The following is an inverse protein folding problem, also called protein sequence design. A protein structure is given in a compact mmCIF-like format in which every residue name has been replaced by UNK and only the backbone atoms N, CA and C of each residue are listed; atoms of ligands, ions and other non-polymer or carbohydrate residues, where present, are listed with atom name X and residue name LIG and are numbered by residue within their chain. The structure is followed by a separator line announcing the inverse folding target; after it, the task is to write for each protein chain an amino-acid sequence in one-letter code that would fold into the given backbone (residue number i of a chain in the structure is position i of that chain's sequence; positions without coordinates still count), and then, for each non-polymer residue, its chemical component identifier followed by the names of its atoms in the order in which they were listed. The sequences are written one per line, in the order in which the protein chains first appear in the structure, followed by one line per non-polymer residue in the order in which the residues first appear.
data_IF_373259607229
#
_entry.id   IF_373259607229
#
_cell.length_a   1.000
_cell.length_b   1.000
_cell.length_c   1.000
_cell.angle_alpha   90.00
_cell.angle_beta   90.00
_cell.angle_gamma   90.00
#
_symmetry.space_group_name_H-M   'P 1'
#
loop_
_entity.id
_entity.type
_entity.pdbx_description
1 polymer ?
#
# COMPACT_ATOMS: atom_id res chain seq x y z
N UNK A 1 3.26 -14.92 -23.88
CA UNK A 1 2.71 -15.57 -22.34
C UNK A 1 1.96 -17.10 -23.02
N UNK A 2 1.92 -18.37 -22.54
CA UNK A 2 1.16 -18.83 -22.91
C UNK A 2 -0.25 -18.81 -21.95
N UNK A 3 -1.71 -18.89 -23.41
CA UNK A 3 -2.80 -18.62 -22.68
C UNK A 3 -3.40 -19.39 -21.61
N UNK A 4 -3.42 -20.68 -21.85
CA UNK A 4 -3.09 -21.40 -20.70
C UNK A 4 -2.39 -20.79 -18.84
N UNK A 5 -1.76 -20.02 -19.17
CA UNK A 5 -0.36 -19.79 -17.66
C UNK A 5 -1.31 -18.65 -17.19
N UNK A 6 -2.07 -17.40 -18.54
CA UNK A 6 -2.68 -16.20 -18.15
C UNK A 6 -4.08 -16.68 -17.32
N UNK A 7 -4.24 -17.80 -18.30
CA UNK A 7 -5.49 -18.52 -17.30
C UNK A 7 -5.85 -19.09 -15.84
N UNK A 8 -4.44 -19.30 -15.39
CA UNK A 8 -3.90 -19.90 -14.36
C UNK A 8 -3.86 -19.19 -13.10
N UNK A 9 -3.12 -18.27 -13.66
CA UNK A 9 -2.86 -16.85 -12.91
C UNK A 9 -4.28 -15.91 -12.28
N UNK A 10 -5.08 -15.47 -13.65
CA UNK A 10 -6.73 -15.01 -13.28
C UNK A 10 -7.42 -15.82 -12.30
N UNK A 11 -7.63 -17.05 -12.24
CA UNK A 11 -7.74 -17.84 -11.57
C UNK A 11 -7.80 -18.07 -9.83
N UNK A 12 -6.12 -17.85 -10.10
CA UNK A 12 -5.67 -17.83 -8.49
C UNK A 12 -6.22 -16.09 -7.89
N UNK A 13 -5.77 -15.55 -8.86
CA UNK A 13 -5.92 -13.28 -8.41
C UNK A 13 -7.37 -13.69 -8.03
N UNK A 14 -8.83 -14.48 -8.51
CA UNK A 14 -9.85 -14.13 -8.10
C UNK A 14 -9.96 -15.21 -7.40
N UNK A 15 -8.96 -15.89 -6.97
CA UNK A 15 -9.52 -16.72 -5.61
C UNK A 15 -9.03 -16.15 -4.41
N UNK A 16 -7.94 -15.25 -4.75
CA UNK A 16 -7.48 -14.58 -3.39
C UNK A 16 -8.13 -13.60 -2.95
N UNK A 17 -8.87 -12.66 -4.16
CA UNK A 17 -9.60 -11.50 -3.73
C UNK A 17 -10.89 -12.27 -2.90
N UNK A 18 -11.20 -13.09 -3.27
CA UNK A 18 -12.85 -13.54 -2.88
C UNK A 18 -12.18 -13.83 -1.31
N UNK A 19 -11.04 -14.56 -1.01
CA UNK A 19 -10.35 -15.33 0.30
C UNK A 19 -10.36 -13.66 1.18
N UNK A 20 -9.55 -12.79 0.42
CA UNK A 20 -9.09 -11.52 0.93
C UNK A 20 -10.45 -10.66 1.97
N UNK A 21 -11.66 -10.70 0.90
CA UNK A 21 -13.24 -10.43 0.78
C UNK A 21 -13.81 -11.30 2.13
N UNK A 22 -13.52 -12.75 2.40
CA UNK A 22 -13.90 -12.72 3.34
C UNK A 22 -13.15 -12.53 5.20
N UNK A 23 -12.26 -12.22 4.40
CA UNK A 23 -11.50 -11.70 5.56
C UNK A 23 -11.85 -10.04 5.86
N UNK A 24 -12.65 -9.99 5.39
CA UNK A 24 -13.04 -8.29 5.38
C UNK A 24 -11.74 -7.00 5.44
N UNK A 25 -11.48 -7.63 4.09
CA UNK A 25 -10.13 -6.66 3.30
C UNK A 25 -10.74 -6.49 2.12
N UNK A 26 -10.72 -5.31 1.30
CA UNK A 26 -11.25 -4.84 -0.10
C UNK A 26 -10.19 -5.47 -0.55
N UNK A 27 -10.05 -6.03 -2.09
CA UNK A 27 -9.06 -5.98 -2.82
C UNK A 27 -9.13 -5.69 -4.36
N UNK A 28 -8.43 -4.98 -4.50
CA UNK A 28 -8.25 -3.75 -6.02
C UNK A 28 -6.96 -4.72 -6.48
N UNK A 29 -7.22 -4.92 -7.97
CA UNK A 29 -6.61 -5.44 -8.62
C UNK A 29 -6.09 -4.48 -10.00
N UNK A 30 -4.36 -3.92 -10.23
CA UNK A 30 -4.21 -3.20 -11.12
C UNK A 30 -3.23 -3.69 -11.92
N UNK A 31 -2.87 -3.52 -12.89
CA UNK A 31 -2.13 -4.18 -14.17
C UNK A 31 -0.59 -3.25 -14.60
N UNK A 32 -1.20 -1.89 -14.07
CA UNK A 32 -0.26 -1.16 -14.57
C UNK A 32 -0.06 -0.12 -13.53
N UNK A 33 1.29 0.57 -13.42
CA UNK A 33 1.12 1.94 -12.66
C UNK A 33 0.66 2.79 -12.30
N UNK A 34 0.15 2.89 -13.43
CA UNK A 34 -0.93 4.05 -13.85
C UNK A 34 -1.72 4.07 -13.01
N UNK A 35 -2.48 3.12 -13.00
CA UNK A 35 -3.98 2.34 -12.72
C UNK A 35 -3.28 2.77 -11.11
N UNK A 36 -2.74 1.86 -10.65
CA UNK A 36 -2.35 1.84 -9.02
C UNK A 36 -2.65 3.70 -8.58
N UNK A 37 -2.02 4.87 -9.38
CA UNK A 37 -1.82 5.91 -9.02
C UNK A 37 -3.09 6.78 -8.79
N UNK A 38 -4.26 6.52 -10.31
CA UNK A 38 -4.99 6.90 -10.06
C UNK A 38 -6.31 6.42 -9.32
N UNK A 39 -6.44 5.29 -8.68
CA UNK A 39 -6.66 4.51 -7.51
C UNK A 39 -6.02 5.39 -6.13
N UNK A 40 -4.88 5.81 -5.90
CA UNK A 40 -4.49 6.40 -4.42
C UNK A 40 -4.79 7.83 -4.72
N UNK A 41 -5.03 8.23 -5.77
CA UNK A 41 -5.67 9.92 -6.12
C UNK A 41 -6.67 10.47 -5.73
N UNK A 42 -7.72 9.02 -5.82
CA UNK A 42 -9.07 8.93 -5.30
C UNK A 42 -9.16 8.56 -3.39
N UNK A 43 -8.20 8.06 -2.88
CA UNK A 43 -8.23 8.48 -1.35
C UNK A 43 -7.29 9.47 -0.33
N UNK A 44 -6.29 9.79 -1.57
CA UNK A 44 -4.82 10.95 -0.78
C UNK A 44 -5.53 12.49 -0.94
N UNK A 45 -6.36 12.71 -0.62
CA UNK A 45 -7.06 13.97 -0.13
C UNK A 45 -7.75 14.02 0.71
N UNK A 46 -8.40 15.94 1.17
CA UNK A 46 -9.24 15.85 2.43
C UNK A 46 -8.44 15.93 3.65
N UNK A 47 -6.96 16.30 3.45
CA UNK A 47 -5.97 16.45 4.59
C UNK A 47 -6.09 14.87 5.43
N UNK A 48 -6.21 14.25 4.96
CA UNK A 48 -5.46 12.64 5.64
C UNK A 48 -4.57 12.63 5.91
N UNK A 49 -4.30 12.22 7.40
CA UNK A 49 -3.38 11.99 7.73
C UNK A 49 -2.58 10.61 7.46
N UNK A 50 -1.56 10.23 6.57
CA UNK A 50 -0.98 9.40 6.08
C UNK A 50 0.29 8.79 6.24
N UNK A 51 0.08 7.57 7.04
CA UNK A 51 1.91 6.83 7.42
C UNK A 51 2.19 5.62 6.39
N UNK A 52 3.41 5.33 6.61
CA UNK A 52 4.00 4.42 6.13
C UNK A 52 5.10 3.19 6.64
N UNK A 53 4.79 1.97 6.33
CA UNK A 53 5.86 1.19 6.79
C UNK A 53 6.90 1.33 6.13
N UNK A 54 8.21 0.61 6.35
CA UNK A 54 9.53 0.24 5.60
C UNK A 54 9.01 -0.51 4.34
N UNK A 55 8.96 -0.16 3.31
CA UNK A 55 8.46 -0.63 1.85
C UNK A 55 9.07 -0.56 0.79
N UNK A 56 10.47 -1.04 -0.09
CA UNK A 56 10.70 -0.77 -1.18
C UNK A 56 9.75 -1.13 -2.06
N UNK A 57 8.92 -1.40 -1.97
CA UNK A 57 7.44 -2.22 -3.17
C UNK A 57 6.88 -0.22 -3.68
N UNK A 58 6.99 0.08 -1.98
CA UNK A 58 5.76 1.66 -2.41
C UNK A 58 7.17 3.08 -2.97
N UNK A 59 8.14 2.61 -2.46
CA UNK A 59 9.35 3.52 -3.44
C UNK A 59 9.10 3.20 -4.95
N UNK A 60 9.59 1.86 -4.91
CA UNK A 60 10.07 1.40 -5.98
C UNK A 60 8.72 1.44 -7.27
N UNK A 61 7.46 1.74 -6.87
CA UNK A 61 6.01 2.01 -7.44
C UNK A 61 5.69 3.25 -7.79
N UNK A 62 6.72 4.42 -7.13
CA UNK A 62 6.70 6.33 -6.86
C UNK A 62 5.64 6.53 -5.91
N UNK A 63 5.24 5.63 -5.20
CA UNK A 63 4.03 5.65 -4.25
C UNK A 63 4.33 6.69 -3.51
N UNK A 64 5.44 6.72 -2.80
CA UNK A 64 6.00 7.86 -1.68
C UNK A 64 6.06 9.11 -2.45
N UNK A 65 6.14 9.50 -3.62
CA UNK A 65 6.23 10.84 -4.58
C UNK A 65 4.97 11.31 -4.59
N UNK A 66 3.37 10.02 -4.88
CA UNK A 66 2.58 10.96 -4.96
C UNK A 66 1.99 10.95 -3.36
N UNK A 67 2.47 10.42 -2.81
CA UNK A 67 1.71 11.39 -1.42
C UNK A 67 2.20 12.72 -0.57
N UNK A 68 3.46 12.46 -1.60
CA UNK A 68 4.00 14.16 -1.20
C UNK A 68 3.60 15.26 -1.74
N UNK A 69 2.70 14.61 -3.42
CA UNK A 69 2.34 15.55 -3.84
C UNK A 69 0.51 15.78 -3.77
N UNK A 70 0.14 15.06 -2.85
CA UNK A 70 -1.09 14.87 -2.75
C UNK A 70 -1.15 16.16 -1.36
N UNK A 71 -3.00 15.89 -1.43
CA UNK A 71 -3.03 17.04 -0.01
C UNK A 71 -3.57 16.17 1.14
N UNK A 72 -2.48 15.78 1.50
CA UNK A 72 -2.43 14.89 2.88
C UNK A 72 -1.48 15.69 3.74
N UNK A 73 -1.53 14.95 5.20
CA UNK A 73 -0.09 15.08 5.95
C UNK A 73 0.26 13.51 6.13
N UNK A 74 1.40 13.95 5.47
CA UNK A 74 2.30 12.96 5.34
C UNK A 74 3.17 12.76 6.36
N UNK A 75 3.03 11.80 7.17
CA UNK A 75 4.05 11.19 8.02
C UNK A 75 5.12 10.55 7.56
N UNK A 76 6.74 11.48 6.95
CA UNK A 76 7.50 10.88 6.24
C UNK A 76 8.58 10.44 7.07
N UNK A 77 9.00 9.55 7.34
CA UNK A 77 9.75 8.85 8.10
C UNK A 77 11.23 8.96 7.24
N UNK A 78 10.69 8.88 6.13
CA UNK A 78 12.15 9.19 5.02
C UNK A 78 12.61 10.30 4.97
N UNK A 79 12.12 11.63 5.07
CA UNK A 79 12.42 13.00 5.23
C UNK A 79 13.63 12.84 5.67
N UNK A 80 14.89 14.00 4.64
CA UNK A 80 15.62 14.35 5.07
C UNK A 80 15.80 15.23 6.71
N UNK A 81 16.97 15.38 7.38
CA UNK A 81 17.07 15.83 8.48
C UNK A 81 16.57 15.45 9.88
N UNK A 82 16.03 14.62 9.88
CA UNK A 82 14.68 14.18 10.74
C UNK A 82 16.02 13.87 11.95
N UNK A 83 15.70 14.44 13.58
CA UNK A 83 16.32 13.77 14.81
C UNK A 83 15.27 12.69 15.32
N UNK A 84 16.18 11.94 15.82
CA UNK A 84 15.58 10.27 16.56
C UNK A 84 14.37 10.85 17.02
N UNK A 85 14.14 12.15 18.23
CA UNK A 85 13.11 12.05 18.49
C UNK A 85 12.08 12.96 18.01
N UNK A 86 12.27 13.42 16.31
CA UNK A 86 11.23 13.55 15.34
C UNK A 86 10.67 12.07 15.12
N UNK A 87 11.48 11.05 14.32
CA UNK A 87 11.11 9.96 14.05
C UNK A 87 10.62 9.26 14.95
N UNK A 88 10.51 9.19 16.31
CA UNK A 88 9.75 8.79 17.29
C UNK A 88 8.39 9.22 17.27
N UNK A 89 8.27 10.67 16.87
CA UNK A 89 7.00 11.32 16.92
C UNK A 89 6.41 10.79 15.83
N UNK A 90 6.44 10.74 14.64
CA UNK A 90 6.12 10.05 13.61
C UNK A 90 5.37 8.80 13.76
N UNK A 91 6.33 7.36 14.23
CA UNK A 91 5.93 6.39 14.89
C UNK A 91 4.92 6.14 15.82
N UNK A 92 4.37 7.30 16.56
CA UNK A 92 3.85 7.35 17.52
C UNK A 92 2.52 8.08 16.53
N UNK A 93 2.65 8.89 15.96
CA UNK A 93 1.47 9.67 15.31
C UNK A 93 0.88 8.46 14.25
N UNK A 94 1.12 7.52 14.12
CA UNK A 94 1.62 6.71 12.39
C UNK A 94 0.19 5.91 13.59
N UNK A 95 -0.24 5.23 14.73
CA UNK A 95 -1.25 4.51 15.46
C UNK A 95 -2.42 5.53 15.05
N UNK A 96 -2.44 6.39 14.55
CA UNK A 96 -3.77 7.61 14.60
C UNK A 96 -3.97 7.67 13.03
N UNK A 97 -3.20 7.13 12.34
CA UNK A 97 -3.31 7.71 10.83
C UNK A 97 -4.29 7.17 10.03
N UNK A 98 -5.06 8.06 9.36
CA UNK A 98 -6.31 7.63 8.42
C UNK A 98 -6.11 6.55 7.62
N UNK A 99 -4.92 6.64 6.72
CA UNK A 99 -4.43 5.57 5.56
C UNK A 99 -2.99 5.62 6.28
N UNK A 100 -3.02 3.97 6.77
CA UNK A 100 -1.23 3.57 6.50
C UNK A 100 -0.77 2.41 5.49
N UNK A 101 -0.10 2.99 4.85
CA UNK A 101 0.34 2.21 3.81
C UNK A 101 1.64 1.33 4.26
N UNK A 102 1.73 0.10 3.37
CA UNK A 102 2.97 -0.77 3.89
C UNK A 102 2.92 -2.26 2.67
N UNK A 103 3.63 -3.05 2.56
CA UNK A 103 3.73 -3.94 1.72
C UNK A 103 3.67 -5.83 1.98
N UNK A 104 3.44 -6.66 1.45
CA UNK A 104 3.19 -7.72 2.49
C UNK A 104 4.47 -8.29 1.50
N UNK A 105 5.70 -9.28 1.83
CA UNK A 105 5.96 -9.99 1.05
C UNK A 105 5.78 -11.25 0.46
N UNK A 106 4.63 -11.84 1.43
CA UNK A 106 3.77 -12.67 0.13
C UNK A 106 2.72 -13.21 1.19
N UNK A 107 1.43 -13.64 0.04
CA UNK A 107 0.37 -13.79 0.57
C UNK A 107 -0.21 -15.23 0.02
N UNK A 108 -0.68 -16.09 1.02
CA UNK A 108 -1.48 -17.68 0.50
C UNK A 108 -2.62 -17.12 -0.33
N UNK A 109 -2.83 -18.13 -1.14
CA UNK A 109 -4.53 -17.83 -1.22
C UNK A 109 -5.72 -18.21 -0.64
N UNK A 110 -5.76 -18.33 0.33
CA UNK A 110 -6.65 -18.14 1.37
C UNK A 110 -6.46 -16.88 1.91
N UNK A 111 -5.88 -15.97 1.69
CA UNK A 111 -5.96 -14.42 2.30
C UNK A 111 -5.10 -14.39 3.30
N UNK A 112 -3.92 -14.96 3.93
CA UNK A 112 -3.18 -14.62 4.58
C UNK A 112 -1.75 -13.97 4.47
N UNK A 113 -1.19 -13.03 5.07
CA UNK A 113 -0.13 -12.23 4.97
C UNK A 113 0.87 -12.56 5.65
N UNK A 114 2.05 -12.69 4.90
CA UNK A 114 3.28 -12.68 5.56
C UNK A 114 4.26 -11.75 5.24
N UNK A 115 4.95 -11.55 6.20
CA UNK A 115 6.11 -10.08 6.18
C UNK A 115 7.18 -10.57 7.08
N UNK A 116 8.06 -10.72 6.93
CA UNK A 116 9.46 -10.72 7.48
C UNK A 116 10.37 -9.40 7.57
#
# INVERSE_FOLDING_TARGET
MDKNLLGMYDLKIERLKKALERNNMTCEVFNTEEELHDYFKTIFKDQKVVAVGGSMSLDEMHVLDLVRASDVKFLDRYAKGLTKEKINAIHHEAFNADIYLTSTNTMTTDGCLYNI
#
